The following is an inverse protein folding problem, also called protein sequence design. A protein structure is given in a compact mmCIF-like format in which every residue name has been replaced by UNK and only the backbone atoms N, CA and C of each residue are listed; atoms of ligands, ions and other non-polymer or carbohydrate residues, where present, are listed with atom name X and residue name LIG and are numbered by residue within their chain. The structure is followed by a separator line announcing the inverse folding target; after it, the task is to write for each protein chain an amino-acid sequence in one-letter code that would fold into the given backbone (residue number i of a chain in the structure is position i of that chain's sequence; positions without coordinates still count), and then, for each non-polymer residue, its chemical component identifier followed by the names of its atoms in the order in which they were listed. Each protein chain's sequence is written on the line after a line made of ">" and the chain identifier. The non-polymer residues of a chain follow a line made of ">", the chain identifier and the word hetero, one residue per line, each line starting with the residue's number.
data_IF_952239063311
#
_entry.id   IF_952239063311
#
_cell.length_a   1.000
_cell.length_b   1.000
_cell.length_c   1.000
_cell.angle_alpha   90.00
_cell.angle_beta   90.00
_cell.angle_gamma   90.00
#
_symmetry.space_group_name_H-M   'P 1'
#
loop_
_entity.id
_entity.type
_entity.pdbx_description
1 polymer ?
#
# COMPACT_ATOMS: atom_id res chain seq x y z
N UNK A 1 25.76 -13.69 30.40
CA UNK A 1 26.15 -12.51 29.84
C UNK A 1 24.81 -12.23 28.67
N UNK A 2 24.09 -13.55 28.48
CA UNK A 2 23.01 -13.72 27.08
C UNK A 2 21.79 -12.81 27.77
N UNK A 3 21.26 -12.41 28.97
CA UNK A 3 20.13 -11.68 29.27
C UNK A 3 20.11 -9.85 28.26
N UNK A 4 21.60 -9.62 28.76
CA UNK A 4 22.21 -7.91 28.31
C UNK A 4 22.12 -7.72 27.06
N UNK A 5 22.74 -9.18 26.15
CA UNK A 5 22.47 -9.33 24.62
C UNK A 5 21.15 -9.51 24.18
N UNK A 6 20.00 -10.37 24.77
CA UNK A 6 18.63 -10.30 24.25
C UNK A 6 17.61 -9.06 24.76
N UNK A 7 18.34 -8.43 25.62
CA UNK A 7 17.50 -6.74 25.98
C UNK A 7 17.95 -5.99 24.94
N UNK A 8 19.41 -6.29 24.47
CA UNK A 8 19.90 -5.11 23.08
C UNK A 8 19.09 -5.63 21.99
N UNK A 9 19.03 -6.80 21.70
CA UNK A 9 18.17 -7.34 20.42
C UNK A 9 16.96 -6.88 20.29
N UNK A 10 16.25 -7.06 21.89
CA UNK A 10 14.99 -6.43 21.94
C UNK A 10 14.53 -5.18 21.53
N UNK A 11 15.54 -4.19 22.14
CA UNK A 11 15.34 -2.81 21.93
C UNK A 11 15.87 -2.24 20.10
N UNK A 12 16.54 -3.24 19.57
CA UNK A 12 16.80 -3.20 18.30
C UNK A 12 15.63 -3.63 17.54
N UNK A 13 15.26 -4.89 17.86
CA UNK A 13 13.65 -5.03 16.94
C UNK A 13 12.57 -4.30 17.59
N UNK A 14 12.56 -3.83 18.62
CA UNK A 14 11.41 -2.44 18.44
C UNK A 14 11.92 -1.29 17.83
N UNK A 15 12.79 -0.56 17.49
CA UNK A 15 13.26 0.43 16.79
C UNK A 15 13.05 0.16 15.60
N UNK A 16 13.25 -1.28 14.77
CA UNK A 16 12.90 -1.29 13.88
C UNK A 16 11.50 -1.85 13.78
N UNK A 17 10.52 -2.17 14.46
CA UNK A 17 9.31 -2.06 14.28
C UNK A 17 8.41 -0.75 14.70
N UNK A 18 9.22 0.18 15.09
CA UNK A 18 8.59 1.70 14.75
C UNK A 18 8.76 2.58 13.70
N UNK A 19 10.14 1.93 13.27
CA UNK A 19 10.70 2.74 12.06
C UNK A 19 9.47 1.98 11.35
N UNK A 20 9.68 0.76 10.96
CA UNK A 20 8.50 0.69 9.52
C UNK A 20 7.40 0.54 10.09
N UNK A 21 6.83 0.90 11.40
CA UNK A 21 5.48 1.41 11.59
C UNK A 21 5.32 2.93 10.97
N UNK A 22 6.44 4.02 10.94
CA UNK A 22 5.99 5.19 10.56
C UNK A 22 6.48 5.33 9.34
N UNK A 23 7.12 4.15 8.87
CA UNK A 23 7.35 4.50 7.48
C UNK A 23 5.69 3.42 6.40
N UNK A 24 5.38 3.23 7.44
CA UNK A 24 4.38 2.91 6.85
C UNK A 24 2.55 2.72 7.18
N UNK A 25 2.87 3.78 8.66
CA UNK A 25 1.89 4.02 9.11
C UNK A 25 1.85 5.97 9.25
N UNK A 26 3.07 6.18 8.94
CA UNK A 26 3.25 7.71 8.40
C UNK A 26 2.36 8.36 7.21
N UNK A 27 1.61 9.25 7.48
CA UNK A 27 0.27 10.05 6.65
C UNK A 27 1.71 10.15 5.27
N UNK A 28 2.42 10.87 5.14
CA UNK A 28 3.18 11.27 4.10
C UNK A 28 3.87 10.56 3.71
N UNK A 29 4.36 9.36 3.94
CA UNK A 29 5.01 7.47 3.44
C UNK A 29 3.58 7.23 3.04
N UNK A 30 2.37 7.55 3.55
CA UNK A 30 1.40 6.55 2.81
C UNK A 30 0.81 7.31 1.47
N UNK A 31 1.18 8.34 1.66
CA UNK A 31 0.52 9.51 0.24
C UNK A 31 1.40 9.19 -0.88
N UNK A 32 2.88 9.09 -0.32
CA UNK A 32 3.84 9.11 -1.34
C UNK A 32 3.85 7.64 -2.12
N UNK A 33 3.52 6.64 -1.37
CA UNK A 33 3.07 5.17 -1.93
C UNK A 33 1.84 5.43 -2.83
N UNK A 34 0.87 5.80 -2.01
CA UNK A 34 -0.55 5.98 -2.54
C UNK A 34 -0.29 6.86 -4.54
N UNK A 35 0.57 8.00 -4.19
CA UNK A 35 0.72 8.92 -5.62
C UNK A 35 1.47 7.79 -6.70
N UNK A 36 2.42 7.01 -6.23
CA UNK A 36 2.97 6.09 -7.00
C UNK A 36 2.13 5.01 -7.40
N UNK A 37 1.66 4.59 -6.57
CA UNK A 37 0.39 3.10 -7.35
C UNK A 37 -0.51 3.82 -8.67
N UNK A 38 -1.13 5.49 -8.00
CA UNK A 38 -1.97 5.58 -9.12
C UNK A 38 -0.89 6.09 -10.41
N UNK A 39 0.20 6.75 -10.22
CA UNK A 39 0.82 6.63 -11.17
C UNK A 39 0.93 5.45 -12.34
N UNK A 40 0.95 4.38 -11.16
CA UNK A 40 1.41 3.00 -12.17
C UNK A 40 0.24 2.19 -12.57
N UNK A 41 -1.02 2.93 -11.91
CA UNK A 41 -2.00 1.93 -12.47
C UNK A 41 -2.96 3.07 -13.92
N UNK A 42 -2.49 4.29 -13.56
CA UNK A 42 -2.24 5.26 -15.24
C UNK A 42 -1.36 4.45 -16.48
N UNK A 43 -0.25 4.53 -16.10
CA UNK A 43 0.51 4.11 -16.82
C UNK A 43 -0.01 2.52 -17.09
N UNK A 44 -0.30 1.60 -16.74
CA UNK A 44 -0.75 0.53 -17.24
C UNK A 44 -2.14 0.54 -18.15
N UNK A 45 -2.79 0.96 -17.55
CA UNK A 45 -3.89 1.35 -18.40
C UNK A 45 -3.61 2.27 -19.82
N UNK A 46 -2.85 3.14 -19.89
CA UNK A 46 -2.09 3.83 -20.93
C UNK A 46 -1.88 2.65 -22.12
N UNK A 47 -1.08 1.54 -21.48
CA UNK A 47 -0.71 0.49 -22.25
C UNK A 47 -1.66 -0.18 -22.82
N UNK A 48 -2.89 -0.27 -22.29
CA UNK A 48 -3.48 -1.03 -22.79
C UNK A 48 -4.07 -2.18 -22.15
N UNK A 49 -4.11 -2.02 -20.55
CA UNK A 49 -4.27 -3.15 -19.91
C UNK A 49 -5.56 -2.92 -19.59
N UNK A 50 -6.51 -3.45 -19.45
CA UNK A 50 -7.99 -3.34 -19.02
C UNK A 50 -8.25 -2.91 -17.69
N UNK A 51 -8.90 -1.99 -17.23
CA UNK A 51 -9.65 -1.67 -15.45
C UNK A 51 -10.10 -2.70 -15.33
N UNK A 52 -10.47 -4.45 -15.62
CA UNK A 52 -10.87 -5.69 -15.21
C UNK A 52 -9.92 -6.19 -14.25
N UNK A 53 -8.65 -6.12 -15.13
CA UNK A 53 -7.53 -6.79 -14.83
C UNK A 53 -6.64 -6.24 -14.14
N UNK A 54 -6.61 -4.85 -14.01
CA UNK A 54 -6.36 -4.19 -13.01
C UNK A 54 -6.80 -4.17 -11.55
N UNK A 55 -7.97 -4.04 -11.62
CA UNK A 55 -9.12 -4.79 -10.58
C UNK A 55 -8.58 -6.13 -10.21
N UNK A 56 -8.74 -7.25 -10.54
CA UNK A 56 -8.53 -8.57 -10.41
C UNK A 56 -7.08 -8.50 -9.83
N UNK A 57 -6.41 -8.03 -10.42
CA UNK A 57 -4.78 -8.41 -9.63
C UNK A 57 -4.66 -7.31 -8.03
N UNK A 58 -4.97 -6.40 -8.31
CA UNK A 58 -4.90 -5.94 -7.02
C UNK A 58 -6.14 -6.00 -5.85
N UNK A 59 -6.76 -6.91 -5.63
CA UNK A 59 -7.91 -7.20 -5.19
C UNK A 59 -8.61 -5.78 -4.81
N UNK A 60 -9.03 -4.98 -5.66
CA UNK A 60 -9.57 -3.68 -5.48
C UNK A 60 -10.87 -3.73 -6.68
N UNK A 61 -11.95 -2.69 -6.22
CA UNK A 61 -13.26 -3.06 -7.29
C UNK A 61 -12.65 -1.79 -8.51
N UNK A 62 -13.41 -2.75 -9.81
CA UNK A 62 -12.66 -1.96 -10.59
C UNK A 62 -13.62 -0.45 -10.71
N UNK A 63 -14.71 0.16 -9.90
CA UNK A 63 -14.92 1.19 -9.65
C UNK A 63 -14.24 2.25 -8.66
N UNK A 64 -13.29 1.43 -8.21
CA UNK A 64 -12.43 2.83 -7.19
C UNK A 64 -10.84 2.61 -8.60
N UNK A 65 -10.54 1.88 -9.15
CA UNK A 65 -9.84 1.50 -9.87
C UNK A 65 -10.06 3.07 -11.20
N UNK A 66 -11.49 2.83 -11.68
CA UNK A 66 -11.95 4.45 -12.57
C UNK A 66 -11.93 5.22 -11.95
N UNK A 67 -12.33 5.44 -10.67
CA UNK A 67 -12.10 6.89 -9.58
C UNK A 67 -10.40 6.99 -9.99
N UNK A 68 -9.74 6.44 -9.79
CA UNK A 68 -8.13 6.46 -9.43
C UNK A 68 -7.58 6.75 -10.79
N UNK A 69 -7.91 6.32 -11.89
CA UNK A 69 -8.01 6.36 -13.57
C UNK A 69 -8.42 8.15 -14.20
N UNK A 70 -9.28 8.36 -13.49
CA UNK A 70 -9.84 9.55 -13.63
C UNK A 70 -9.45 10.83 -12.40
N UNK A 71 -8.45 10.51 -12.28
CA UNK A 71 -7.17 11.65 -11.60
C UNK A 71 -8.12 11.64 -10.06
N UNK A 72 -8.84 11.10 -9.62
CA UNK A 72 -10.04 11.19 -8.15
C UNK A 72 -8.61 10.51 -6.99
N UNK A 73 -8.46 11.48 -5.78
CA UNK A 73 -8.04 10.66 -4.99
C UNK A 73 -9.34 10.00 -4.06
N UNK A 74 -9.14 8.63 -4.21
CA UNK A 74 -10.21 7.99 -3.44
C UNK A 74 -9.63 7.58 -1.96
N UNK A 75 -11.26 7.97 -1.44
CA UNK A 75 -10.62 8.04 0.26
C UNK A 75 -9.79 6.66 0.84
N UNK A 76 -10.70 5.36 0.95
CA UNK A 76 -9.84 4.86 0.96
C UNK A 76 -9.92 3.21 -0.51
N UNK A 77 -8.70 2.43 -0.16
CA UNK A 77 -9.26 1.61 -1.15
C UNK A 77 -10.24 0.43 -0.72
N UNK A 78 -11.37 -0.04 -0.88
CA UNK A 78 -11.87 -0.97 -0.70
C UNK A 78 -11.95 -2.23 -1.38
N UNK A 79 -10.97 -2.95 -0.25
CA UNK A 79 -10.51 -4.03 -0.36
C UNK A 79 -11.50 -4.95 -0.55
N UNK A 80 -11.56 -5.77 -1.29
CA UNK A 80 -13.02 -6.46 -2.18
C UNK A 80 -12.30 -7.46 -0.74
N UNK A 81 -12.82 -7.70 0.51
CA UNK A 81 -12.43 -9.34 0.76
C UNK A 81 -13.20 -9.97 0.49
N UNK A 82 -12.09 -11.04 -0.02
CA UNK A 82 -12.39 -12.00 -0.96
C UNK A 82 -13.18 -12.76 0.39
N UNK A 83 -14.44 -13.16 -0.40
CA UNK A 83 -15.31 -14.46 0.54
C UNK A 83 -14.65 -15.55 0.07
N UNK A 84 -13.73 -15.84 1.36
CA UNK A 84 -13.24 -17.49 1.12
C UNK A 84 -14.17 -18.19 2.10
#
# INVERSE_FOLDING_TARGET
>A
MDRRLNDTAGRLLLAVAVLLHRTVAGGPARERWQLRRNAALRAANQRGVPVAELAARLGLSEGWVRQVLNGRKPAEPPVIEEAA
#
